data_IF_565785578816
#
_entry.id   IF_565785578816
#
_cell.length_a   1.000
_cell.length_b   1.000
_cell.length_c   1.000
_cell.angle_alpha   90.00
_cell.angle_beta   90.00
_cell.angle_gamma   90.00
#
_symmetry.space_group_name_H-M   'P 1'
#
loop_
_entity.id
_entity.type
_entity.pdbx_description
1 polymer ?
#
# COMPACT_ATOMS: atom_id res chain seq x y z
N UNK A 1 -24.56 16.97 -16.29
CA UNK A 1 -24.15 16.31 -15.45
C UNK A 1 -22.61 17.50 -15.27
N UNK A 2 -22.46 18.13 -14.10
CA UNK A 2 -21.76 19.39 -13.67
C UNK A 2 -20.28 19.05 -13.87
N UNK A 3 -19.72 20.28 -14.71
CA UNK A 3 -18.26 19.63 -14.69
C UNK A 3 -17.08 19.30 -13.94
N UNK A 4 -17.54 20.26 -12.90
CA UNK A 4 -17.07 19.32 -11.54
C UNK A 4 -16.58 18.40 -11.16
N UNK A 5 -18.27 17.67 -10.97
CA UNK A 5 -18.28 16.49 -10.90
C UNK A 5 -18.14 15.23 -11.87
N UNK A 6 -17.55 15.94 -12.63
CA UNK A 6 -16.79 14.83 -13.94
C UNK A 6 -15.46 14.95 -13.67
N UNK A 7 -14.67 15.86 -13.50
CA UNK A 7 -13.39 16.14 -13.38
C UNK A 7 -13.15 15.70 -11.72
N UNK A 8 -13.98 15.62 -11.17
CA UNK A 8 -13.92 15.17 -9.66
C UNK A 8 -13.58 13.23 -10.18
N UNK A 9 -14.95 13.01 -10.69
CA UNK A 9 -15.25 11.39 -11.14
C UNK A 9 -13.75 10.77 -11.75
N UNK A 10 -13.37 11.75 -12.71
CA UNK A 10 -11.90 11.24 -13.63
C UNK A 10 -10.31 10.81 -12.32
N UNK A 11 -10.40 12.19 -11.82
CA UNK A 11 -9.29 12.26 -10.72
C UNK A 11 -9.63 11.31 -9.93
N UNK A 12 -11.11 10.85 -9.41
CA UNK A 12 -10.85 9.34 -8.56
C UNK A 12 -10.66 8.13 -9.08
N UNK A 13 -10.82 8.25 -10.39
CA UNK A 13 -10.69 7.03 -11.38
C UNK A 13 -9.16 6.97 -11.26
N UNK A 14 -8.45 7.82 -11.69
CA UNK A 14 -6.88 7.49 -12.02
C UNK A 14 -6.51 7.22 -10.73
N UNK A 15 -6.82 7.99 -9.23
CA UNK A 15 -5.93 7.79 -8.61
C UNK A 15 -6.76 6.40 -7.81
N UNK A 16 -7.69 5.70 -8.15
CA UNK A 16 -8.08 3.82 -7.54
C UNK A 16 -7.17 3.28 -8.72
N UNK A 17 -6.77 3.72 -9.98
CA UNK A 17 -6.01 2.72 -11.11
C UNK A 17 -4.54 2.91 -10.38
N UNK A 18 -4.64 4.32 -9.94
CA UNK A 18 -2.51 3.94 -9.29
C UNK A 18 -2.57 3.19 -8.05
N UNK A 19 -3.92 3.39 -7.25
CA UNK A 19 -3.67 2.48 -5.96
C UNK A 19 -3.75 0.99 -6.07
N UNK A 20 -4.68 0.56 -7.15
CA UNK A 20 -4.61 -0.83 -7.80
C UNK A 20 -2.99 -1.19 -8.56
N UNK A 21 -2.47 -0.29 -9.03
CA UNK A 21 -1.04 -0.67 -9.72
C UNK A 21 -0.10 -0.93 -8.81
N UNK A 22 0.14 0.25 -7.47
CA UNK A 22 1.16 0.64 -6.76
C UNK A 22 0.68 -1.22 -6.00
N UNK A 23 -0.47 -1.10 -5.33
CA UNK A 23 -0.60 -2.90 -4.94
C UNK A 23 0.04 -4.05 -5.59
N UNK A 24 -0.32 -4.17 -6.87
CA UNK A 24 -0.29 -4.97 -7.79
C UNK A 24 1.71 -5.03 -7.74
N UNK A 25 2.48 -4.10 -7.96
CA UNK A 25 3.61 -3.96 -7.81
C UNK A 25 4.46 -4.51 -6.07
N UNK A 26 3.97 -3.84 -5.58
CA UNK A 26 4.49 -4.49 -3.81
C UNK A 26 3.75 -5.82 -3.76
N UNK A 27 2.75 -6.46 -4.16
CA UNK A 27 2.87 -7.77 -4.49
C UNK A 27 3.05 -8.82 -5.17
N UNK A 28 4.49 -8.25 -5.58
CA UNK A 28 5.56 -8.76 -6.59
C UNK A 28 6.63 -9.77 -5.49
N UNK A 29 6.78 -11.21 -5.69
CA UNK A 29 7.18 -12.05 -4.33
C UNK A 29 9.00 -11.04 -4.12
N UNK A 30 9.36 -10.72 -5.52
CA UNK A 30 10.67 -9.96 -4.99
C UNK A 30 10.81 -8.84 -4.12
N UNK A 31 9.82 -7.88 -4.66
CA UNK A 31 9.63 -7.22 -3.73
C UNK A 31 8.72 -6.92 -1.70
N UNK A 32 8.50 -7.85 -1.98
CA UNK A 32 8.02 -8.60 -0.63
C UNK A 32 9.16 -9.38 -0.07
N UNK A 33 9.96 -10.02 -0.20
CA UNK A 33 10.97 -10.43 0.18
C UNK A 33 11.94 -9.47 0.69
N UNK A 34 12.03 -8.30 -0.38
CA UNK A 34 13.20 -7.10 0.65
C UNK A 34 12.38 -6.15 1.58
N UNK A 35 10.83 -6.32 1.47
CA UNK A 35 10.19 -5.96 2.78
C UNK A 35 10.36 -6.60 3.76
N UNK A 36 10.24 -8.04 3.76
CA UNK A 36 10.27 -8.97 4.85
C UNK A 36 12.04 -9.25 5.33
N UNK A 37 12.76 -8.83 4.49
CA UNK A 37 14.26 -9.50 5.31
C UNK A 37 14.52 -7.84 6.15
N UNK A 38 13.76 -6.63 6.03
CA UNK A 38 13.75 -5.63 6.61
C UNK A 38 12.89 -5.42 8.05
N UNK A 39 11.70 -6.17 7.78
CA UNK A 39 10.53 -6.01 8.67
C UNK A 39 10.52 -7.33 9.47
N UNK A 40 11.20 -8.52 9.10
CA UNK A 40 10.44 -9.68 9.88
C UNK A 40 11.65 -10.33 10.62
N UNK A 41 11.19 -10.37 12.13
CA UNK A 41 12.78 -11.12 12.30
C UNK A 41 13.42 -12.23 11.81
N UNK A 42 12.43 -13.16 11.57
CA UNK A 42 13.34 -14.07 10.71
C UNK A 42 13.39 -14.48 9.83
N UNK A 43 13.11 -13.21 9.50
CA UNK A 43 14.84 -13.45 7.83
C UNK A 43 15.64 -12.36 7.55
N UNK A 44 15.68 -11.18 8.95
CA UNK A 44 16.91 -10.81 8.90
C UNK A 44 18.18 -11.61 8.50
N UNK A 45 18.47 -10.46 7.49
CA UNK A 45 20.13 -10.92 7.04
C UNK A 45 20.19 -12.02 6.42
N UNK A 46 19.00 -12.89 5.97
CA UNK A 46 18.79 -13.24 4.52
C UNK A 46 18.95 -12.66 3.30
N UNK A 47 19.32 -13.54 2.75
CA UNK A 47 19.59 -12.81 1.21
C UNK A 47 17.72 -12.81 0.84
N UNK A 48 17.44 -11.39 0.01
CA UNK A 48 16.35 -11.35 -0.18
C UNK A 48 15.58 -12.40 -1.56
N UNK A 49 16.65 -12.72 -2.63
CA UNK A 49 16.58 -13.83 -2.96
C UNK A 49 16.54 -15.39 -2.70
N UNK A 50 16.56 -15.64 -1.74
CA UNK A 50 16.39 -16.94 -1.11
C UNK A 50 15.12 -16.84 -0.15
N UNK A 51 14.35 -15.91 0.18
CA UNK A 51 13.00 -15.33 1.52
C UNK A 51 12.07 -15.34 0.12
N UNK A 52 12.14 -14.89 -1.33
CA UNK A 52 11.59 -15.84 -2.16
C UNK A 52 10.49 -17.12 -2.32
N UNK A 53 11.40 -18.01 -2.18
CA UNK A 53 11.21 -19.45 -2.08
C UNK A 53 9.99 -19.65 -0.89
N UNK A 54 10.13 -18.55 0.42
CA UNK A 54 9.45 -18.66 1.55
C UNK A 54 8.03 -18.16 1.36
N UNK A 55 7.92 -17.52 0.41
CA UNK A 55 6.44 -16.84 0.22
C UNK A 55 5.70 -18.01 -0.53
N UNK A 56 5.03 -18.57 0.53
CA UNK A 56 3.75 -19.32 0.20
C UNK A 56 2.62 -18.99 -1.34
N UNK A 57 2.66 -19.53 -2.66
CA UNK A 57 1.62 -19.28 -3.73
C UNK A 57 1.46 -18.07 -3.89
N UNK A 58 0.47 -17.26 -4.28
CA UNK A 58 0.55 -16.38 -5.04
C UNK A 58 0.11 -15.28 -3.96
N UNK A 59 0.83 -13.89 -3.70
CA UNK A 59 0.47 -12.96 -2.79
C UNK A 59 -1.33 -12.96 -3.20
N UNK A 60 -2.36 -12.82 -2.06
CA UNK A 60 -3.79 -12.02 -2.34
C UNK A 60 -3.37 -10.44 -2.60
N UNK A 61 -3.52 -10.00 -3.78
CA UNK A 61 -3.87 -8.58 -3.68
C UNK A 61 -5.68 -8.09 -3.63
N UNK A 62 -6.04 -7.10 -2.93
CA UNK A 62 -7.51 -7.00 -2.71
C UNK A 62 -8.44 -6.94 -4.25
N UNK A 63 -9.22 -7.36 -4.25
CA UNK A 63 -10.06 -7.46 -5.37
C UNK A 63 -11.33 -8.16 -5.70
N UNK A 64 -11.84 -8.60 -4.05
CA UNK A 64 -12.66 -9.30 -3.84
C UNK A 64 -13.14 -9.29 -2.48
N UNK A 65 -14.49 -8.91 -2.13
CA UNK A 65 -15.28 -9.33 -0.83
C UNK A 65 -15.20 -10.39 -0.08
N UNK A 66 -14.92 -10.56 1.22
CA UNK A 66 -14.71 -11.78 1.84
C UNK A 66 -16.10 -11.45 2.90
N UNK A 67 -16.83 -12.52 2.81
CA UNK A 67 -18.36 -13.73 3.53
C UNK A 67 -17.35 -14.09 5.13
N UNK A 68 -18.00 -13.80 6.32
CA UNK A 68 -17.80 -14.39 7.43
C UNK A 68 -18.07 -15.95 7.35
N UNK A 69 -17.04 -16.52 7.78
CA UNK A 69 -16.68 -18.26 7.79
C UNK A 69 -16.80 -19.17 6.77
N UNK A 70 -17.24 -18.37 5.35
CA UNK A 70 -16.98 -18.90 4.46
C UNK A 70 -15.23 -18.82 3.84
N UNK A 71 -14.32 -18.41 3.97
CA UNK A 71 -12.89 -17.91 3.80
C UNK A 71 -12.14 -19.02 3.98
N UNK A 72 -12.78 -19.92 4.62
CA UNK A 72 -11.69 -21.19 5.86
C UNK A 72 -11.72 -22.36 4.94
N UNK A 73 -12.64 -22.50 3.73
CA UNK A 73 -12.62 -23.35 2.49
C UNK A 73 -11.05 -23.66 1.97
N UNK A 74 -9.68 -24.42 2.71
CA UNK A 74 -8.38 -25.01 2.20
C UNK A 74 -8.25 -25.76 0.89
N UNK A 75 -8.63 -25.46 -0.47
CA UNK A 75 -8.07 -26.06 -1.58
C UNK A 75 -6.77 -26.38 -1.46
N UNK A 76 -6.80 -27.60 -1.24
CA UNK A 76 -5.31 -28.02 -1.62
C UNK A 76 -5.56 -28.48 -2.95
N UNK A 77 -4.18 -27.97 -3.60
CA UNK A 77 -4.19 -28.46 -5.13
C UNK A 77 -2.53 -28.58 -5.47
N UNK A 78 -2.12 -29.72 -5.51
CA UNK A 78 -0.83 -29.87 -5.40
C UNK A 78 0.50 -30.04 -4.26
N UNK A 79 -0.10 -30.22 -3.12
CA UNK A 79 0.78 -30.47 -1.82
C UNK A 79 0.74 -28.72 -1.33
N UNK A 80 0.34 -27.84 -2.46
CA UNK A 80 0.24 -26.30 -1.79
C UNK A 80 -1.24 -25.52 -1.71
N UNK A 81 -1.00 -25.44 -0.27
CA UNK A 81 -2.05 -25.01 0.47
C UNK A 81 -2.57 -23.12 -0.21
N UNK A 82 -3.47 -23.54 -1.26
CA UNK A 82 -4.00 -22.58 -1.86
C UNK A 82 -5.16 -21.75 -1.05
N UNK A 83 -4.35 -21.32 -0.01
CA UNK A 83 -5.42 -20.67 1.02
C UNK A 83 -5.93 -19.10 0.39
N UNK A 84 -7.52 -19.27 -0.21
CA UNK A 84 -8.08 -18.34 -0.48
C UNK A 84 -7.97 -17.22 0.47
N UNK A 85 -7.15 -16.23 0.62
CA UNK A 85 -7.22 -15.46 1.66
C UNK A 85 -8.12 -14.59 1.06
N UNK A 86 -9.43 -14.50 1.19
CA UNK A 86 -10.44 -13.36 0.94
C UNK A 86 -9.86 -11.86 1.73
N UNK A 87 -9.57 -11.24 1.12
CA UNK A 87 -8.85 -10.21 1.78
C UNK A 87 -9.27 -9.41 2.61
N UNK A 88 -11.16 -9.45 2.58
CA UNK A 88 -11.84 -8.75 2.96
C UNK A 88 -12.67 -9.74 4.35
N UNK A 89 -12.72 -9.21 5.79
CA UNK A 89 -13.47 -9.80 6.71
C UNK A 89 -14.04 -9.13 7.10
N UNK A 90 -15.25 -9.85 7.00
CA UNK A 90 -16.70 -9.43 7.88
C UNK A 90 -17.25 -10.31 8.37
N UNK A 91 -17.38 -9.22 9.88
CA UNK A 91 -18.35 -10.20 11.14
C UNK A 91 -19.60 -9.22 10.38
N UNK A 92 -20.36 -10.50 11.57
CA UNK A 92 -22.05 -9.75 11.59
C UNK A 92 -21.73 -8.61 12.48
N UNK A 93 -22.29 -7.08 11.91
CA UNK A 93 -22.40 -6.25 12.78
C UNK A 93 -21.03 -5.35 12.73
N UNK A 94 -19.70 -5.64 12.29
CA UNK A 94 -18.89 -5.02 12.25
C UNK A 94 -18.50 -4.30 10.95
N UNK A 95 -19.23 -4.73 10.15
CA UNK A 95 -18.60 -4.46 8.65
C UNK A 95 -17.35 -4.71 7.96
N UNK A 96 -16.98 -4.61 6.63
CA UNK A 96 -16.15 -5.39 5.59
C UNK A 96 -14.49 -4.34 6.23
N UNK A 97 -14.01 -5.07 6.43
CA UNK A 97 -12.45 -5.19 6.08
C UNK A 97 -12.01 -5.58 5.06
N UNK A 98 -10.68 -4.74 4.29
CA UNK A 98 -10.64 -4.98 3.02
C UNK A 98 -8.94 -5.06 3.66
N UNK A 99 -7.81 -5.56 3.03
CA UNK A 99 -6.49 -6.29 3.59
C UNK A 99 -6.26 -6.00 2.02
N UNK A 100 -5.15 -5.17 1.72
CA UNK A 100 -4.56 -5.10 0.84
C UNK A 100 -3.60 -6.24 -0.47
N UNK A 101 -2.72 -6.61 0.43
CA UNK A 101 -2.27 -7.82 0.02
C UNK A 101 -1.89 -8.58 1.60
N UNK A 102 -2.49 -9.99 1.14
CA UNK A 102 -2.07 -10.82 2.07
C UNK A 102 -1.45 -12.43 1.79
N UNK A 103 -0.61 -12.65 2.71
CA UNK A 103 -0.01 -14.11 2.17
C UNK A 103 0.75 -14.43 3.73
N UNK A 104 1.04 -16.09 3.21
CA UNK A 104 1.84 -16.85 4.40
C UNK A 104 3.25 -16.93 3.96
N UNK A 105 4.15 -16.90 4.27
CA UNK A 105 5.44 -17.17 4.91
C UNK A 105 5.75 -18.71 5.39
N UNK A 106 6.95 -19.15 4.81
CA UNK A 106 7.07 -20.58 5.51
C UNK A 106 8.58 -20.26 5.76
N UNK A 107 9.26 -20.47 7.25
CA UNK A 107 10.60 -20.83 7.21
C UNK A 107 11.01 -22.46 6.68
N UNK A 108 11.97 -22.16 5.96
CA UNK A 108 12.78 -23.45 5.14
C UNK A 108 12.93 -24.47 5.61
N UNK A 109 12.91 -24.71 7.30
CA UNK A 109 12.70 -25.40 8.01
C UNK A 109 11.39 -26.18 7.97
N UNK A 110 10.19 -25.71 7.67
CA UNK A 110 8.80 -25.92 7.85
C UNK A 110 8.75 -25.74 8.99
N UNK A 111 8.92 -25.64 10.16
CA UNK A 111 8.12 -25.50 11.31
C UNK A 111 7.26 -24.26 11.39
N UNK A 112 7.50 -23.47 11.28
CA UNK A 112 7.08 -21.51 11.34
C UNK A 112 6.29 -21.40 10.13
N UNK A 113 5.52 -21.04 10.31
CA UNK A 113 4.07 -20.26 9.36
C UNK A 113 3.73 -19.09 9.71
N UNK A 114 3.28 -17.76 8.71
CA UNK A 114 3.39 -16.57 9.42
C UNK A 114 2.70 -15.83 8.49
N UNK A 115 1.44 -15.13 8.97
CA UNK A 115 0.75 -14.09 8.27
C UNK A 115 1.08 -13.26 7.82
N UNK A 116 1.30 -12.75 6.90
CA UNK A 116 1.83 -11.15 6.36
C UNK A 116 0.49 -10.30 5.96
N UNK A 117 0.31 -9.01 6.39
CA UNK A 117 -0.37 -8.41 5.53
C UNK A 117 0.80 -7.06 5.24
N UNK A 118 0.08 -6.68 3.76
CA UNK A 118 1.23 -5.13 3.83
C UNK A 118 0.17 -4.32 3.07
N UNK A 119 -0.51 -2.72 3.73
CA UNK A 119 -0.64 -2.03 3.53
C UNK A 119 -0.33 -1.04 2.79
N UNK A 120 -0.66 -0.36 1.67
CA UNK A 120 -0.19 0.68 0.94
C UNK A 120 -1.05 2.04 1.09
N UNK A 121 -0.51 2.69 2.41
CA UNK A 121 -1.66 4.10 2.26
C UNK A 121 -0.52 5.45 1.57
N UNK A 122 -1.45 6.20 1.03
CA UNK A 122 -1.18 7.06 -0.23
C UNK A 122 -0.92 8.27 0.80
N UNK A 123 -1.86 8.72 1.63
CA UNK A 123 -1.66 9.95 2.50
C UNK A 123 -2.52 9.60 3.71
N UNK A 124 -1.77 10.26 4.97
CA UNK A 124 -2.73 10.47 6.23
C UNK A 124 -3.67 10.19 6.70
N UNK A 125 -5.16 9.45 6.70
CA UNK A 125 -6.35 9.79 6.53
C UNK A 125 -6.43 11.16 7.88
N UNK A 126 -7.45 11.77 7.33
CA UNK A 126 -8.30 13.16 8.22
C UNK A 126 -9.13 12.74 9.31
N UNK A 127 -9.65 11.31 9.16
CA UNK A 127 -10.75 11.32 9.88
C UNK A 127 -10.50 10.27 10.99
N UNK A 128 -9.45 9.52 11.22
CA UNK A 128 -8.91 8.90 12.36
C UNK A 128 -7.44 8.41 12.25
N UNK A 129 -6.67 8.04 13.56
CA UNK A 129 -5.54 7.94 13.48
C UNK A 129 -5.25 6.42 12.87
N UNK A 130 -4.20 6.17 11.53
CA UNK A 130 -3.52 5.12 10.86
C UNK A 130 -3.38 4.33 11.90
N UNK A 131 -2.59 4.18 12.97
CA UNK A 131 -2.16 3.34 14.58
C UNK A 131 -3.12 2.72 14.28
N UNK A 132 -4.42 3.51 15.09
CA UNK A 132 -5.59 2.66 15.59
C UNK A 132 -6.16 1.50 14.48
N UNK A 133 -6.07 2.39 13.47
CA UNK A 133 -6.45 1.26 11.45
C UNK A 133 -5.77 -0.42 12.03
N UNK A 134 -4.85 0.19 11.78
CA UNK A 134 -3.53 -0.83 12.02
C UNK A 134 -3.56 -1.81 13.16
N UNK A 135 -3.82 -1.37 14.59
CA UNK A 135 -4.23 -2.36 15.25
C UNK A 135 -5.12 -3.08 15.51
N UNK A 136 -6.50 -2.58 14.44
CA UNK A 136 -7.68 -3.42 14.33
C UNK A 136 -7.21 -4.12 13.12
N UNK A 137 -6.62 -4.50 12.82
CA UNK A 137 -6.61 -4.52 11.27
C UNK A 137 -5.93 -6.68 11.57
N UNK A 138 -4.38 -5.92 12.56
CA UNK A 138 -3.91 -6.90 12.81
C UNK A 138 -4.65 -7.76 14.36
N UNK A 139 -5.66 -7.28 14.41
CA UNK A 139 -6.35 -7.94 15.80
C UNK A 139 -7.27 -8.72 14.72
N UNK A 140 -7.74 -8.35 14.16
CA UNK A 140 -8.50 -9.08 13.46
C UNK A 140 -8.25 -10.03 12.47
N UNK A 141 -6.88 -9.84 11.62
CA UNK A 141 -5.70 -11.20 11.56
C UNK A 141 -5.91 -12.30 12.37
N UNK A 142 -5.23 -11.58 13.62
CA UNK A 142 -5.28 -12.92 15.03
C UNK A 142 -6.85 -13.38 14.75
N UNK A 143 -7.94 -12.98 15.17
CA UNK A 143 -9.30 -13.52 15.44
C UNK A 143 -9.31 -14.65 13.89
N UNK A 144 -9.23 -14.08 13.53
CA UNK A 144 -9.92 -14.76 11.77
C UNK A 144 -9.19 -16.07 11.67
N UNK A 145 -7.62 -16.57 12.42
CA UNK A 145 -7.33 -17.92 12.37
C UNK A 145 -7.89 -18.98 12.45
N UNK A 146 -8.84 -18.90 13.98
CA UNK A 146 -9.82 -19.52 14.49
C UNK A 146 -10.62 -20.17 13.19
N UNK A 147 -10.86 -21.70 13.40
CA UNK A 147 -11.55 -22.75 12.21
C UNK A 147 -11.23 -22.63 11.14
N UNK A 148 -9.54 -21.47 10.77
CA UNK A 148 -8.94 -21.41 9.87
C UNK A 148 -7.34 -22.10 9.75
N UNK A 149 -7.01 -21.97 10.96
CA UNK A 149 -5.28 -22.38 11.02
C UNK A 149 -5.33 -22.77 12.22
N UNK A 150 -6.50 -23.20 13.33
CA UNK A 150 -6.45 -23.63 14.56
C UNK A 150 -8.42 -23.96 14.33
N UNK A 151 -8.13 -25.01 15.47
CA UNK A 151 -9.87 -25.66 15.44
C UNK A 151 -9.75 -25.68 16.73
N UNK A 152 -11.41 -25.31 17.59
CA UNK A 152 -11.17 -25.55 18.88
C UNK A 152 -10.52 -24.60 20.29
N UNK A 153 -10.06 -25.45 20.54
CA UNK A 153 -9.10 -24.54 22.06
C UNK A 153 -7.44 -24.47 21.64
N UNK A 154 -7.49 -24.98 20.25
CA UNK A 154 -5.78 -24.82 20.07
C UNK A 154 -5.46 -23.62 19.87
N UNK A 155 -5.40 -22.77 20.87
CA UNK A 155 -4.76 -21.30 20.96
C UNK A 155 -3.48 -21.41 20.81
N UNK A 156 -2.69 -22.60 21.35
CA UNK A 156 -0.88 -22.81 20.97
C UNK A 156 -0.91 -22.65 19.74
N UNK A 157 -1.69 -23.33 18.73
CA UNK A 157 -1.18 -23.07 16.96
C UNK A 157 -1.81 -21.81 16.70
N UNK A 158 -1.87 -20.18 17.46
CA UNK A 158 -1.85 -18.79 16.66
C UNK A 158 -1.07 -18.78 15.98
N UNK A 159 -0.79 -18.92 14.66
CA UNK A 159 0.03 -18.19 13.94
C UNK A 159 0.90 -16.72 14.55
N UNK A 160 2.01 -16.17 14.15
CA UNK A 160 2.34 -14.91 14.05
C UNK A 160 1.46 -14.37 13.16
N UNK A 161 1.24 -12.81 13.22
CA UNK A 161 0.57 -11.96 12.25
C UNK A 161 1.82 -10.76 12.10
N UNK A 162 1.96 -10.32 11.05
CA UNK A 162 2.90 -9.68 10.33
C UNK A 162 1.86 -8.33 10.36
N UNK A 163 1.57 -7.34 10.22
CA UNK A 163 1.02 -6.44 9.65
C UNK A 163 2.02 -4.83 9.05
N UNK A 164 1.70 -4.93 7.70
CA UNK A 164 3.25 -3.67 7.35
C UNK A 164 2.51 -2.60 6.73
N UNK A 165 2.67 -1.26 7.35
CA UNK A 165 2.06 -0.20 6.55
C UNK A 165 2.73 0.26 6.43
N UNK A 166 2.92 0.60 4.49
CA UNK A 166 3.82 1.33 3.67
C UNK A 166 3.38 3.26 3.79
N UNK A 167 3.37 3.71 4.21
CA UNK A 167 2.66 5.08 4.24
C UNK A 167 3.62 6.17 3.30
N UNK A 168 3.27 6.90 2.66
CA UNK A 168 3.36 7.66 1.28
C UNK A 168 3.66 9.34 2.04
N UNK A 169 4.05 10.15 1.60
CA UNK A 169 3.92 11.61 1.52
C UNK A 169 4.36 11.83 2.93
N UNK A 170 4.97 10.95 3.83
CA UNK A 170 5.52 11.51 4.95
C UNK A 170 6.17 12.75 5.03
N UNK A 171 6.92 13.41 6.19
CA UNK A 171 8.06 14.69 6.30
C UNK A 171 8.71 14.03 6.48
N UNK A 172 9.03 12.37 6.80
CA UNK A 172 10.14 12.07 6.66
C UNK A 172 10.36 10.55 6.94
N UNK A 173 11.84 10.14 6.31
CA UNK A 173 11.31 8.76 6.48
C UNK A 173 11.81 8.20 7.24
N UNK A 174 11.02 7.00 7.94
CA UNK A 174 10.72 6.39 9.28
C UNK A 174 10.39 4.48 9.31
N UNK A 175 10.77 4.12 10.27
CA UNK A 175 9.98 2.52 10.42
C UNK A 175 10.11 2.29 12.08
N UNK A 176 8.66 2.22 12.28
CA UNK A 176 8.49 1.34 13.84
C UNK A 176 7.93 0.25 13.73
N UNK A 177 8.17 -0.33 15.09
CA UNK A 177 7.63 -1.29 15.63
C UNK A 177 6.62 -1.53 16.66
N UNK A 178 5.58 -1.70 16.03
CA UNK A 178 4.50 -1.98 17.65
C UNK A 178 4.47 -3.65 17.77
N UNK A 179 4.61 -3.96 18.68
CA UNK A 179 4.52 -5.55 19.19
C UNK A 179 4.17 -5.11 20.71
N UNK A 180 3.35 -6.13 21.48
CA UNK A 180 3.16 -6.58 22.88
C UNK A 180 4.14 -6.97 23.26
N UNK A 181 4.18 -6.49 24.67
CA UNK A 181 4.83 -6.37 26.02
C UNK A 181 4.79 -6.57 27.61
N UNK A 182 5.02 -7.27 28.07
CA UNK A 182 4.67 -8.30 29.65
C UNK A 182 5.10 -7.35 30.63
N UNK A 183 4.57 -6.70 31.15
CA UNK A 183 4.93 -5.62 32.60
C UNK A 183 4.59 -6.63 33.88
N UNK A 184 5.42 -6.66 34.89
CA UNK A 184 4.91 -7.59 36.19
C UNK A 184 4.66 -6.29 37.13
N UNK A 185 3.23 -6.19 37.01
CA UNK A 185 3.20 -5.19 38.19
C UNK A 185 2.97 -5.45 39.82
N UNK A 186 2.58 -6.78 40.21
CA UNK A 186 2.72 -6.92 41.18
C UNK A 186 3.46 -8.68 41.30
N UNK A 187 4.47 -8.72 41.97
CA UNK A 187 5.35 -10.15 41.70
C UNK A 187 5.97 -10.20 40.38
N UNK A 188 6.31 -11.58 40.17
CA UNK A 188 6.77 -12.21 39.18
C UNK A 188 6.31 -13.36 38.49
N UNK A 189 5.55 -13.73 37.87
CA UNK A 189 4.92 -15.42 36.79
C UNK A 189 5.21 -15.31 35.82
N UNK A 190 5.59 -16.14 34.98
CA UNK A 190 5.93 -17.14 34.15
C UNK A 190 4.81 -17.46 33.35
N UNK A 191 4.06 -16.46 32.57
CA UNK A 191 2.84 -16.79 32.15
C UNK A 191 3.38 -17.96 30.63
N UNK A 192 3.06 -18.68 30.56
CA UNK A 192 3.26 -19.58 29.19
C UNK A 192 2.20 -18.96 28.27
N UNK A 193 3.07 -19.14 26.59
CA UNK A 193 2.35 -17.95 25.84
C UNK A 193 3.97 -17.25 24.97
N UNK A 194 2.74 -16.93 23.90
CA UNK A 194 3.58 -16.02 23.12
C UNK A 194 3.27 -14.71 22.60
N UNK A 195 4.19 -13.37 22.92
CA UNK A 195 3.58 -12.46 23.01
C UNK A 195 4.70 -11.66 21.43
N UNK A 196 4.94 -12.47 20.63
CA UNK A 196 5.33 -11.90 19.16
C UNK A 196 4.14 -12.50 18.47
N UNK A 197 2.84 -12.75 19.03
CA UNK A 197 1.61 -12.92 17.86
C UNK A 197 1.35 -11.59 17.15
N UNK A 198 1.56 -10.59 17.63
CA UNK A 198 1.14 -9.12 17.24
C UNK A 198 2.09 -8.13 16.71
N UNK A 199 2.38 -8.34 15.66
CA UNK A 199 3.09 -7.19 14.84
C UNK A 199 2.87 -6.32 14.07
N UNK A 200 2.91 -4.97 13.93
CA UNK A 200 2.94 -3.88 13.33
C UNK A 200 3.95 -3.05 12.69
N UNK A 201 4.55 -2.98 11.72
CA UNK A 201 5.60 -2.00 11.05
C UNK A 201 5.09 -1.18 10.60
N UNK A 202 5.01 0.17 10.84
CA UNK A 202 4.88 1.31 10.46
C UNK A 202 6.19 2.06 9.37
N UNK A 203 6.14 2.02 8.22
CA UNK A 203 6.97 2.39 7.26
C UNK A 203 6.79 3.66 6.73
N UNK A 204 7.22 4.89 6.87
CA UNK A 204 6.86 5.75 6.26
C UNK A 204 7.59 6.36 5.18
N UNK A 205 7.51 6.95 4.14
CA UNK A 205 8.28 7.26 3.02
C UNK A 205 8.29 8.82 2.98
N UNK A 206 9.26 9.40 2.87
CA UNK A 206 9.62 10.59 2.60
C UNK A 206 9.10 11.22 1.47
N UNK A 207 8.32 12.05 0.99
CA UNK A 207 8.41 12.84 -0.75
C UNK A 207 10.04 12.51 -1.42
N UNK A 208 10.65 12.73 -0.56
CA UNK A 208 12.10 12.84 -1.07
C UNK A 208 12.48 11.38 -0.99
N UNK A 209 13.31 11.07 -2.07
CA UNK A 209 14.07 9.96 -2.34
C UNK A 209 15.58 10.08 -1.47
N UNK A 210 15.41 8.87 -0.31
CA UNK A 210 16.61 8.89 0.43
C UNK A 210 18.04 8.52 -0.36
N UNK A 211 19.09 9.26 -0.05
CA UNK A 211 20.27 8.14 -0.59
C UNK A 211 20.46 6.71 -0.14
N UNK A 212 21.26 5.85 -1.23
CA UNK A 212 21.57 4.62 -0.67
C UNK A 212 22.49 4.29 0.20
N UNK A 213 22.02 3.89 1.32
CA UNK A 213 22.74 3.31 2.73
C UNK A 213 21.92 2.46 3.20
N UNK A 214 22.73 1.47 4.19
CA UNK A 214 21.73 0.77 4.71
C UNK A 214 20.78 0.59 5.52
N UNK A 215 21.02 2.05 6.43
CA UNK A 215 19.42 2.44 7.11
C UNK A 215 18.03 2.60 6.54
N UNK A 216 18.70 3.01 4.89
CA UNK A 216 17.76 3.73 4.21
C UNK A 216 17.24 3.23 3.17
N UNK A 217 17.73 1.38 3.01
CA UNK A 217 17.93 0.22 1.95
C UNK A 217 16.59 0.26 1.37
N UNK A 218 15.57 -0.14 2.18
CA UNK A 218 13.82 -0.38 2.23
C UNK A 218 13.37 1.02 1.82
N UNK A 219 13.41 1.89 2.17
CA UNK A 219 12.65 3.69 1.88
C UNK A 219 13.17 3.89 0.68
N UNK A 220 14.81 3.88 0.39
CA UNK A 220 14.56 4.30 -0.78
C UNK A 220 14.09 3.10 -2.52
N UNK A 221 14.08 1.70 -2.24
CA UNK A 221 13.52 0.96 -3.06
C UNK A 221 12.01 1.15 -3.13
N UNK A 222 11.26 0.97 -2.25
CA UNK A 222 10.19 1.31 -2.29
C UNK A 222 9.66 3.35 -2.30
N UNK A 223 10.88 3.94 -2.08
CA UNK A 223 10.35 5.06 -2.85
C UNK A 223 10.27 5.73 -3.91
N UNK A 224 11.66 4.30 -4.26
CA UNK A 224 11.55 4.68 -6.20
C UNK A 224 10.51 3.91 -6.75
N UNK A 225 10.10 2.92 -6.26
CA UNK A 225 8.94 1.84 -6.61
C UNK A 225 8.02 3.23 -6.77
N UNK A 226 7.18 3.87 -6.12
CA UNK A 226 6.02 4.12 -5.45
C UNK A 226 6.10 5.64 -5.85
N UNK A 227 7.01 6.05 -6.00
CA UNK A 227 7.75 7.75 -6.97
C UNK A 227 6.34 8.00 -8.12
N UNK A 228 6.17 9.40 -7.47
CA UNK A 228 5.17 9.93 -8.88
C UNK A 228 6.33 11.28 -9.83
N UNK A 229 7.01 10.93 -9.63
CA UNK A 229 8.49 12.05 -9.98
C UNK A 229 9.37 11.32 -10.66
N UNK A 230 10.19 10.27 -10.16
CA UNK A 230 10.62 9.53 -11.08
C UNK A 230 10.11 8.86 -12.64
N UNK A 231 11.05 9.37 -13.61
CA UNK A 231 11.02 8.67 -14.56
C UNK A 231 10.83 6.94 -15.01
N UNK A 232 10.06 6.22 -16.12
CA UNK A 232 10.45 4.68 -15.93
C UNK A 232 11.35 4.16 -16.06
N UNK A 233 12.50 5.21 -16.50
CA UNK A 233 14.20 4.46 -16.75
C UNK A 233 14.52 4.83 -15.49
N UNK A 234 14.36 5.66 -14.81
CA UNK A 234 15.22 5.59 -13.10
C UNK A 234 14.80 5.05 -12.24
N UNK A 235 13.49 4.35 -12.26
CA UNK A 235 12.80 3.67 -11.54
C UNK A 235 13.31 2.21 -11.81
N UNK A 236 13.16 1.76 -12.78
CA UNK A 236 14.11 0.43 -13.50
C UNK A 236 15.37 0.32 -13.13
N UNK A 237 16.58 1.63 -13.50
CA UNK A 237 17.54 1.47 -13.02
C UNK A 237 18.07 1.09 -11.35
N UNK A 238 17.15 1.76 -10.58
CA UNK A 238 17.54 1.63 -9.30
C UNK A 238 17.32 0.12 -9.06
N UNK A 239 15.80 -0.29 -9.21
CA UNK A 239 15.32 -1.24 -9.19
C UNK A 239 15.96 -2.71 -9.32
N UNK A 240 16.50 -2.48 -10.50
CA UNK A 240 17.65 -3.48 -11.42
C UNK A 240 18.56 -3.05 -10.76
N UNK A 241 19.55 -2.54 -10.71
CA UNK A 241 21.11 -1.93 -10.32
C UNK A 241 21.06 -2.01 -9.04
N UNK A 242 20.46 -1.58 -8.14
CA UNK A 242 20.96 -1.26 -6.80
C UNK A 242 19.98 -2.51 -6.04
N UNK A 243 19.31 -2.65 -6.25
CA UNK A 243 18.49 -4.46 -5.72
C UNK A 243 18.48 -5.64 -6.36
N UNK A 244 19.22 -5.62 -7.53
CA UNK A 244 19.07 -7.03 -8.45
C UNK A 244 17.81 -7.31 -8.64
N UNK A 245 17.04 -6.87 -8.43
CA UNK A 245 15.45 -7.16 -9.10
C UNK A 245 15.31 -7.92 -10.24
N UNK A 246 15.09 -8.82 -11.42
CA UNK A 246 14.53 -9.02 -12.12
C UNK A 246 13.74 -7.96 -13.04
N UNK A 247 13.87 -7.49 -13.52
CA UNK A 247 13.09 -6.45 -14.70
C UNK A 247 12.48 -7.03 -15.57
N UNK A 248 11.53 -8.23 -15.63
CA UNK A 248 10.87 -8.84 -15.98
C UNK A 248 9.37 -8.32 -16.91
N UNK A 249 9.16 -8.50 -18.55
CA UNK A 249 8.53 -7.32 -19.37
C UNK A 249 6.75 -7.01 -18.21
N UNK A 250 6.90 -8.18 -17.98
CA UNK A 250 5.18 -8.03 -16.84
C UNK A 250 5.70 -6.98 -15.29
N UNK A 251 6.77 -6.60 -15.05
CA UNK A 251 7.28 -5.66 -13.75
C UNK A 251 7.04 -4.54 -14.77
N UNK A 252 7.98 -4.62 -15.99
CA UNK A 252 7.95 -3.15 -16.53
C UNK A 252 6.98 -2.55 -16.96
N UNK A 253 6.06 -3.49 -17.39
CA UNK A 253 4.13 -3.24 -17.64
C UNK A 253 3.77 -2.40 -16.65
N UNK A 254 3.78 -3.00 -15.52
CA UNK A 254 2.98 -2.25 -14.07
C UNK A 254 3.66 -1.31 -13.93
N UNK A 255 4.90 -1.44 -13.64
CA UNK A 255 5.42 -0.06 -13.61
C UNK A 255 5.30 1.10 -14.32
N UNK A 256 5.13 0.87 -15.44
CA UNK A 256 5.34 1.93 -16.85
C UNK A 256 3.33 2.54 -17.42
N UNK A 257 2.32 1.62 -16.58
CA UNK A 257 1.68 1.59 -16.11
C UNK A 257 1.32 2.77 -14.67
N UNK A 258 2.18 2.37 -14.03
CA UNK A 258 1.73 3.04 -12.66
C UNK A 258 2.92 4.94 -13.01
N UNK A 259 3.65 4.89 -13.95
CA UNK A 259 3.98 6.04 -14.17
C UNK A 259 3.16 7.24 -15.02
N UNK A 260 2.39 6.32 -15.88
CA UNK A 260 1.35 7.12 -16.97
C UNK A 260 -0.06 7.31 -16.59
N UNK A 261 -0.15 6.48 -15.35
CA UNK A 261 -1.65 6.85 -13.89
C UNK A 261 -0.99 8.36 -13.47
N UNK A 262 0.32 8.58 -12.99
CA UNK A 262 1.04 9.53 -12.07
C UNK A 262 1.35 10.73 -12.92
N UNK A 263 2.41 10.79 -13.58
CA UNK A 263 1.50 11.90 -15.08
C UNK A 263 0.53 12.52 -15.20
N UNK A 264 -0.90 11.33 -15.23
CA UNK A 264 -1.87 12.26 -15.88
C UNK A 264 -2.46 12.82 -14.83
N UNK A 265 -2.36 12.06 -13.73
CA UNK A 265 -3.02 13.03 -11.77
C UNK A 265 -2.37 14.32 -11.95
N UNK A 266 -1.17 13.99 -12.21
CA UNK A 266 -0.39 15.88 -11.77
C UNK A 266 -0.83 16.62 -12.66
N UNK A 267 -0.78 16.07 -14.27
CA UNK A 267 -1.37 16.91 -15.24
C UNK A 267 -3.22 17.77 -14.86
N UNK A 268 -3.66 16.44 -14.70
CA UNK A 268 -5.31 16.87 -14.22
C UNK A 268 -5.23 17.80 -12.99
N UNK A 269 -4.26 17.60 -12.01
CA UNK A 269 -4.26 18.08 -10.71
C UNK A 269 -3.63 19.81 -11.39
N UNK A 270 -2.97 19.98 -12.42
CA UNK A 270 -2.39 21.31 -12.24
C UNK A 270 -3.63 21.98 -13.41
N UNK A 271 -4.07 21.56 -14.36
CA UNK A 271 -5.28 22.34 -14.95
C UNK A 271 -6.44 22.56 -14.26
N UNK A 272 -6.95 21.71 -13.02
CA UNK A 272 -7.67 21.55 -11.93
C UNK A 272 -7.61 23.11 -11.20
N UNK A 273 -6.47 23.37 -11.08
CA UNK A 273 -5.47 24.16 -9.89
C UNK A 273 -5.61 25.53 -10.98
N UNK A 274 -5.32 25.55 -12.13
CA UNK A 274 -5.52 26.79 -13.03
C UNK A 274 -6.91 27.33 -13.13
N UNK A 275 -7.52 26.34 -13.73
CA UNK A 275 -9.18 26.70 -13.65
C UNK A 275 -9.35 27.25 -12.75
N UNK A 276 -9.44 26.51 -11.23
CA UNK A 276 -9.36 26.74 -9.94
C UNK A 276 -9.03 28.83 -10.01
N UNK A 277 -7.96 29.14 -10.43
CA UNK A 277 -7.46 30.52 -10.01
C UNK A 277 -7.92 31.28 -11.06
N UNK A 278 -8.16 31.10 -12.03
CA UNK A 278 -8.99 31.83 -13.38
C UNK A 278 -10.25 32.25 -13.18
N UNK A 279 -10.91 31.82 -12.52
CA UNK A 279 -12.26 31.69 -11.97
C UNK A 279 -12.48 32.60 -10.39
N UNK A 280 -11.23 32.53 -9.81
CA UNK A 280 -11.36 33.29 -8.44
C UNK A 280 -10.96 34.88 -8.80
N UNK A 281 -9.71 34.35 -10.13
CA UNK A 281 -9.51 36.27 -10.88
C UNK A 281 -10.99 36.90 -11.02
N UNK A 282 -11.80 36.02 -12.37
CA UNK A 282 -12.79 36.32 -13.00
C UNK A 282 -13.75 37.07 -11.58
N UNK A 283 -13.79 36.00 -10.53
CA UNK A 283 -14.70 36.46 -9.53
C UNK A 283 -14.51 37.56 -9.02
N UNK A 284 -13.09 38.51 -8.86
CA UNK A 284 -12.37 39.23 -8.48
C UNK A 284 -12.69 40.50 -9.35
N UNK A 285 -13.28 40.59 -10.14
CA UNK A 285 -13.69 41.65 -11.54
C UNK A 285 -12.33 41.80 -12.80
N UNK A 286 -11.77 40.29 -12.54
CA UNK A 286 -10.70 40.70 -13.74
C UNK A 286 -11.42 40.36 -15.17
N UNK A 287 -10.84 41.05 -15.93
CA UNK A 287 -11.23 40.73 -17.51
C UNK A 287 -11.06 39.56 -17.80
N UNK A 288 -11.20 39.02 -19.13
CA UNK A 288 -11.15 37.63 -19.79
C UNK A 288 -9.57 38.12 -20.14
N UNK A 289 -8.89 39.24 -21.13
CA UNK A 289 -8.07 39.48 -21.50
C UNK A 289 -6.56 39.91 -20.35
N UNK A 290 -7.53 40.02 -19.55
CA UNK A 290 -6.29 40.31 -18.23
C UNK A 290 -6.21 39.23 -17.74
N UNK A 291 -7.08 37.86 -17.65
CA UNK A 291 -6.75 37.02 -16.95
C UNK A 291 -5.72 36.18 -17.60
N UNK A 292 -5.87 35.78 -19.50
CA UNK A 292 -5.39 35.66 -20.14
C UNK A 292 -3.73 35.91 -20.16
N UNK A 293 -3.22 37.22 -20.17
CA UNK A 293 -2.34 38.14 -19.70
C UNK A 293 -1.51 37.52 -18.72
N UNK A 294 -2.21 37.39 -17.43
CA UNK A 294 -1.56 37.20 -16.30
C UNK A 294 -1.33 35.63 -16.08
N UNK A 295 -1.68 34.64 -16.93
CA UNK A 295 -1.85 33.32 -16.54
C UNK A 295 -1.09 33.07 -17.81
N UNK A 296 -0.46 33.64 -18.40
CA UNK A 296 0.39 33.43 -19.89
C UNK A 296 -0.65 32.10 -21.31
N UNK A 297 -2.10 32.27 -20.88
CA UNK A 297 -3.17 31.51 -21.62
C UNK A 297 -3.73 31.29 -22.62
N UNK A 298 -4.14 31.16 -23.33
CA UNK A 298 -4.81 31.75 -24.50
C UNK A 298 -6.53 32.33 -23.90
N UNK A 299 -6.87 32.96 -24.88
CA UNK A 299 -8.02 34.33 -24.53
C UNK A 299 -9.37 33.02 -24.29
N UNK A 300 -9.30 32.16 -25.89
CA UNK A 300 -10.44 31.35 -26.01
C UNK A 300 -10.67 30.31 -24.90
N UNK A 301 -9.58 29.64 -24.18
CA UNK A 301 -9.08 29.17 -23.02
C UNK A 301 -10.05 29.57 -21.81
N UNK A 302 -9.49 30.89 -21.60
CA UNK A 302 -10.28 31.45 -20.68
C UNK A 302 -11.31 31.68 -20.64
N UNK A 303 -11.70 32.09 -21.42
CA UNK A 303 -13.09 31.95 -22.41
C UNK A 303 -14.00 30.75 -21.46
N UNK A 304 -13.57 29.94 -22.36
CA UNK A 304 -14.55 28.57 -21.72
C UNK A 304 -14.56 28.16 -20.43
N UNK A 305 -13.25 28.27 -20.26
CA UNK A 305 -13.04 27.92 -18.33
C UNK A 305 -14.06 28.76 -17.36
N UNK A 306 -14.02 30.27 -17.67
CA UNK A 306 -14.91 31.21 -17.15
C UNK A 306 -16.65 31.10 -17.45
N UNK A 307 -17.10 30.24 -19.14
CA UNK A 307 -18.55 29.88 -19.20
C UNK A 307 -18.67 28.20 -18.85
N UNK A 308 -17.63 27.52 -17.34
CA UNK A 308 -17.91 26.47 -16.78
C UNK A 308 -17.68 25.64 -18.10
N UNK A 309 -16.86 25.60 -19.51
CA UNK A 309 -16.41 24.64 -20.13
C UNK A 309 -15.31 24.14 -19.62
N UNK A 310 -14.89 22.52 -19.49
CA UNK A 310 -13.91 21.82 -19.12
C UNK A 310 -12.61 22.28 -19.71
N UNK A 311 -11.81 22.60 -19.19
CA UNK A 311 -10.50 22.38 -19.25
C UNK A 311 -10.48 20.59 -20.07
N UNK A 312 -9.82 20.54 -21.22
CA UNK A 312 -9.60 19.12 -21.89
C UNK A 312 -8.83 18.80 -20.96
N UNK A 313 -8.93 18.13 -19.75
CA UNK A 313 -8.42 16.85 -19.10
C UNK A 313 -7.71 15.58 -20.55
N UNK A 314 -6.52 15.59 -20.29
CA UNK A 314 -5.89 14.51 -21.10
C UNK A 314 -6.06 13.28 -21.31
#
# INVERSE_FOLDING_TARGET
MNTELKNAVKVTDKDAQYDTSAKRLLGQKSILAHILVKTVDEFKGMNPKDVVDCIEGTPHISTVPVEPGLTNAASEKNGERLVGFNTENEEINEGLVRFDIVFYVRMKDGLSQIIINVEAQKDEPTGYEILNRAIFYVSRLISSQKERDFENSSYDDIKRVYSIWVCMNMEESSMSHVHLTKEDLIGSYEWKGNLDLLNIIMLGLAKNLPEHDETYELHRLLGALLSKELTIDEKLNIIGNEYDIPIEENFRKDVSVMCNLSQGIKEDGIAIGEAGLIMKMYKNGFTAEQIASATDKDIEEVKAIIAGKEPALA
#
